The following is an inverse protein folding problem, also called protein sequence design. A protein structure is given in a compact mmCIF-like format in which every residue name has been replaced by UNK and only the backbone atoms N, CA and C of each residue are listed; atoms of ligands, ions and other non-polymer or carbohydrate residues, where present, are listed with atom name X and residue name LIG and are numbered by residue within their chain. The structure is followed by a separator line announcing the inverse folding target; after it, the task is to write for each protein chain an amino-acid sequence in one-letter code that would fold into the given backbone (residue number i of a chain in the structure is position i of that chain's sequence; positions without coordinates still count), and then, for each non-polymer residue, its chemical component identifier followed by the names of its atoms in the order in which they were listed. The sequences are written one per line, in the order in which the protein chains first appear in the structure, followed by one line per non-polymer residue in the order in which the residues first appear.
data_IF_768789364891
#
_entry.id   IF_768789364891
#
_cell.length_a   1.000
_cell.length_b   1.000
_cell.length_c   1.000
_cell.angle_alpha   90.00
_cell.angle_beta   90.00
_cell.angle_gamma   90.00
#
_symmetry.space_group_name_H-M   'P 1'
#
loop_
_entity.id
_entity.type
_entity.pdbx_description
1 polymer ?
#
# COMPACT_ATOMS: atom_id res chain seq x y z
N UNK A 1 -19.26 17.71 -4.70
CA UNK A 1 -18.93 16.54 -5.54
C UNK A 1 -17.86 16.25 -5.05
N UNK A 2 -17.11 14.85 -4.91
CA UNK A 2 -15.70 14.41 -4.34
C UNK A 2 -15.00 13.95 -5.71
N UNK A 3 -14.09 14.85 -6.03
CA UNK A 3 -13.05 14.76 -6.97
C UNK A 3 -12.11 13.56 -6.97
N UNK A 4 -11.79 12.67 -7.57
CA UNK A 4 -10.93 11.17 -7.27
C UNK A 4 -10.31 11.26 -8.35
N UNK A 5 -8.60 10.99 -7.50
CA UNK A 5 -7.59 10.65 -8.38
C UNK A 5 -7.58 8.78 -8.15
N UNK A 6 -7.51 8.05 -9.50
CA UNK A 6 -7.19 6.61 -9.21
C UNK A 6 -5.98 6.21 -9.48
N UNK A 7 -5.14 5.78 -8.91
CA UNK A 7 -3.22 5.19 -9.47
C UNK A 7 -3.90 3.85 -9.08
N UNK A 8 -3.70 3.26 -10.63
CA UNK A 8 -3.34 1.66 -10.42
C UNK A 8 -2.86 1.34 -11.63
N UNK A 9 -1.98 0.07 -11.69
CA UNK A 9 -1.32 0.19 -13.11
C UNK A 9 -2.33 -0.82 -14.16
N UNK A 10 -3.63 -1.52 -13.61
CA UNK A 10 -4.24 -2.40 -13.89
C UNK A 10 -5.64 -2.04 -14.19
N UNK A 11 -5.52 -1.66 -15.87
CA UNK A 11 -6.84 -0.82 -16.59
C UNK A 11 -8.14 -1.31 -16.15
N UNK A 12 -8.20 -2.92 -15.78
CA UNK A 12 -9.74 -3.51 -15.67
C UNK A 12 -10.12 -3.09 -14.52
N UNK A 13 -9.23 -2.53 -13.48
CA UNK A 13 -9.88 -2.02 -11.69
C UNK A 13 -9.78 -1.13 -11.83
N UNK A 14 -8.89 -0.10 -12.55
CA UNK A 14 -9.06 1.59 -13.20
C UNK A 14 -10.84 1.86 -13.76
N UNK A 15 -10.95 0.90 -14.11
CA UNK A 15 -12.27 0.72 -15.38
C UNK A 15 -13.59 0.64 -14.38
N UNK A 16 -13.41 -0.38 -13.52
CA UNK A 16 -14.65 -0.75 -12.45
C UNK A 16 -14.48 -0.15 -11.57
N UNK A 17 -13.53 0.74 -10.77
CA UNK A 17 -13.69 1.77 -9.92
C UNK A 17 -14.31 2.92 -10.30
N UNK A 18 -13.55 3.17 -11.84
CA UNK A 18 -14.05 4.69 -12.35
C UNK A 18 -15.65 3.93 -11.98
N UNK A 19 -16.64 3.34 -12.76
CA UNK A 19 -17.99 2.92 -12.81
C UNK A 19 -18.40 2.75 -11.34
N UNK A 20 -17.82 2.13 -10.50
CA UNK A 20 -18.66 2.06 -8.83
C UNK A 20 -18.52 3.55 -8.58
N UNK A 21 -17.77 4.74 -9.02
CA UNK A 21 -18.02 5.93 -8.46
C UNK A 21 -18.77 6.64 -9.22
N UNK A 22 -18.64 6.39 -10.33
CA UNK A 22 -19.88 7.08 -11.78
C UNK A 22 -21.07 6.98 -11.33
N UNK A 23 -21.45 5.55 -10.85
CA UNK A 23 -23.04 5.57 -10.46
C UNK A 23 -23.35 6.41 -9.05
N UNK A 24 -22.45 6.73 -8.48
CA UNK A 24 -22.81 7.59 -7.34
C UNK A 24 -23.19 8.96 -7.89
N UNK A 25 -23.90 9.80 -6.94
CA UNK A 25 -24.34 10.95 -7.39
C UNK A 25 -23.13 11.97 -6.97
N UNK A 26 -22.59 12.04 -6.12
CA UNK A 26 -21.30 12.70 -5.09
C UNK A 26 -20.35 12.52 -5.09
N UNK A 27 -19.39 11.61 -6.03
CA UNK A 27 -18.82 11.53 -6.86
C UNK A 27 -18.32 11.30 -8.37
N UNK A 28 -17.01 11.53 -8.51
CA UNK A 28 -16.44 11.69 -9.81
C UNK A 28 -15.11 11.54 -10.42
N UNK A 29 -14.54 10.49 -10.79
CA UNK A 29 -13.21 10.20 -11.03
C UNK A 29 -12.68 11.43 -12.11
N UNK A 30 -11.78 12.54 -11.94
CA UNK A 30 -11.31 13.46 -12.52
C UNK A 30 -9.80 13.12 -12.90
N UNK A 31 -9.40 11.95 -12.31
CA UNK A 31 -7.64 11.95 -12.80
C UNK A 31 -7.57 10.42 -13.01
N UNK A 32 -6.74 9.75 -13.79
CA UNK A 32 -6.28 8.26 -13.79
C UNK A 32 -4.78 8.08 -14.40
N UNK A 33 -4.02 7.31 -13.47
CA UNK A 33 -2.63 7.10 -13.13
C UNK A 33 -2.37 6.17 -13.20
N UNK A 34 -1.07 5.75 -14.02
CA UNK A 34 -0.84 3.60 -14.07
C UNK A 34 0.55 4.01 -13.77
N UNK A 35 0.88 4.67 -13.34
CA UNK A 35 1.96 4.63 -12.50
C UNK A 35 2.17 5.96 -11.25
N UNK A 36 3.17 5.75 -9.94
CA UNK A 36 3.62 6.65 -8.90
C UNK A 36 4.04 8.07 -9.32
N UNK A 37 4.55 7.68 -10.69
CA UNK A 37 4.99 9.20 -11.00
C UNK A 37 4.01 9.66 -11.86
N UNK A 38 3.19 9.62 -12.43
CA UNK A 38 2.07 10.04 -13.03
C UNK A 38 1.14 10.83 -11.79
N UNK A 39 0.53 9.88 -11.04
CA UNK A 39 0.04 10.43 -9.97
C UNK A 39 0.72 11.52 -9.20
N UNK A 40 1.78 11.59 -8.91
CA UNK A 40 2.67 12.70 -8.27
C UNK A 40 2.34 13.90 -9.17
N UNK A 41 2.56 13.68 -10.83
CA UNK A 41 2.56 14.83 -11.36
C UNK A 41 1.01 15.45 -11.40
N UNK A 42 0.75 14.06 -11.55
CA UNK A 42 -1.13 14.93 -11.37
C UNK A 42 -2.00 15.47 -10.15
N UNK A 43 -1.19 14.93 -9.04
CA UNK A 43 -1.08 16.01 -7.65
C UNK A 43 -1.01 17.23 -7.35
N UNK A 44 0.05 17.23 -8.31
CA UNK A 44 1.15 18.90 -8.58
C UNK A 44 0.01 19.75 -9.28
N UNK A 45 -0.31 19.15 -10.52
CA UNK A 45 -1.37 20.20 -11.63
C UNK A 45 -2.25 20.46 -10.99
N UNK A 46 -3.08 19.47 -10.85
CA UNK A 46 -4.42 19.71 -10.26
C UNK A 46 -4.93 19.03 -9.01
N UNK A 47 -6.39 19.93 -8.17
CA UNK A 47 -6.74 19.87 -6.87
C UNK A 47 -7.78 18.55 -6.97
N UNK A 48 -7.05 17.07 -6.25
CA UNK A 48 -8.66 16.36 -6.17
C UNK A 48 -8.84 16.18 -4.59
N UNK A 49 -9.95 15.67 -4.41
CA UNK A 49 -10.22 16.03 -2.96
C UNK A 49 -9.95 14.69 -2.22
N UNK A 50 -9.85 14.11 -2.97
CA UNK A 50 -9.01 12.31 -2.50
C UNK A 50 -8.31 11.64 -3.59
N UNK A 51 -7.40 10.85 -2.82
CA UNK A 51 -6.53 9.90 -4.32
C UNK A 51 -7.29 8.45 -3.85
N UNK A 52 -7.16 7.57 -4.59
CA UNK A 52 -7.28 6.26 -4.58
C UNK A 52 -5.89 5.54 -4.84
N UNK A 53 -4.91 5.29 -4.35
CA UNK A 53 -3.51 4.64 -4.90
C UNK A 53 -3.44 3.02 -4.25
N UNK A 54 -2.86 2.40 -5.10
CA UNK A 54 -2.64 0.89 -5.73
C UNK A 54 -0.85 1.16 -4.60
N UNK A 55 -0.60 -0.04 -3.97
CA UNK A 55 0.32 -0.46 -3.30
C UNK A 55 1.15 -0.72 -4.52
N UNK A 56 1.10 -1.46 -5.35
CA UNK A 56 1.86 -2.40 -6.20
C UNK A 56 1.86 -1.54 -7.91
N UNK A 57 2.51 -0.16 -7.47
CA UNK A 57 2.68 -0.09 -8.74
C UNK A 57 3.84 -0.04 -9.69
N UNK A 58 4.08 -0.12 -10.75
CA UNK A 58 4.79 -0.48 -12.04
C UNK A 58 6.32 0.41 -11.36
N UNK A 59 6.29 1.41 -11.38
CA UNK A 59 7.64 2.21 -10.99
C UNK A 59 7.96 2.80 -9.78
N UNK A 60 7.15 2.26 -8.67
CA UNK A 60 7.44 3.20 -7.30
C UNK A 60 6.44 2.44 -6.71
N UNK A 61 7.40 1.79 -4.90
CA UNK A 61 5.62 1.33 -3.90
C UNK A 61 5.01 2.21 -3.83
N UNK A 62 3.68 1.79 -3.49
CA UNK A 62 2.51 2.85 -3.63
C UNK A 62 2.91 3.71 -1.81
N UNK A 63 3.52 3.03 -0.81
CA UNK A 63 4.02 3.77 0.15
C UNK A 63 4.54 4.70 0.18
N UNK A 64 5.84 4.67 -0.67
CA UNK A 64 6.69 5.70 -1.58
C UNK A 64 6.20 6.78 -1.85
N UNK A 65 5.15 6.36 -2.56
CA UNK A 65 4.16 7.42 -3.57
C UNK A 65 3.77 8.34 -2.48
N UNK A 66 3.05 6.93 -1.37
CA UNK A 66 2.05 8.15 -0.36
C UNK A 66 2.31 9.13 0.36
N UNK A 67 3.91 8.75 0.57
CA UNK A 67 5.04 9.57 1.39
C UNK A 67 5.21 11.01 0.50
N UNK A 68 5.27 11.14 -0.46
CA UNK A 68 5.79 11.97 -1.82
C UNK A 68 4.60 12.50 -1.86
N UNK A 69 3.07 12.52 -1.93
CA UNK A 69 2.45 12.80 -1.81
C UNK A 69 1.55 13.62 -0.71
N UNK A 70 1.78 13.71 0.31
CA UNK A 70 1.58 13.81 1.55
C UNK A 70 2.85 15.05 2.09
N UNK A 71 3.84 14.83 1.46
CA UNK A 71 5.36 16.10 1.41
C UNK A 71 4.36 17.13 -0.02
N UNK A 72 3.81 17.17 -0.73
CA UNK A 72 2.87 17.85 -1.59
C UNK A 72 1.96 18.44 -1.13
N UNK A 73 1.12 17.54 -0.73
CA UNK A 73 -0.39 17.90 -0.71
C UNK A 73 -0.61 17.69 0.77
N UNK A 74 -0.48 17.75 1.98
CA UNK A 74 -0.64 17.21 2.90
C UNK A 74 -1.73 16.68 3.36
N UNK A 75 -2.77 17.83 3.12
CA UNK A 75 -4.48 17.66 3.54
C UNK A 75 -5.32 16.88 2.66
N UNK A 76 -4.51 16.43 1.60
CA UNK A 76 -5.32 15.32 0.33
C UNK A 76 -5.58 14.10 0.87
N UNK A 77 -6.53 13.27 1.36
CA UNK A 77 -6.49 12.32 1.52
C UNK A 77 -6.08 11.28 0.99
N UNK A 78 -5.65 9.77 1.23
CA UNK A 78 -5.39 8.70 0.59
C UNK A 78 -5.79 7.86 1.09
N UNK A 79 -6.52 6.95 0.24
CA UNK A 79 -7.16 5.61 0.32
C UNK A 79 -5.99 4.42 -0.47
N UNK A 80 -5.21 3.80 0.30
CA UNK A 80 -4.47 2.83 0.11
C UNK A 80 -5.58 1.41 -0.64
N UNK A 81 -5.49 0.77 -1.56
CA UNK A 81 -5.90 -0.07 -2.26
C UNK A 81 -4.56 -1.24 -2.47
N UNK A 82 -5.05 -2.14 -2.04
CA UNK A 82 -4.23 -3.75 -1.89
C UNK A 82 -4.68 -5.17 -2.57
N UNK A 83 -4.50 -5.96 -3.39
CA UNK A 83 -4.85 -7.10 -3.34
C UNK A 83 -4.35 -7.95 -1.78
N UNK A 84 -3.53 -7.46 -1.39
CA UNK A 84 -2.82 -8.14 0.36
C UNK A 84 -3.86 -7.66 0.99
N UNK A 85 -4.02 -8.92 1.84
CA UNK A 85 -4.73 -8.66 3.01
C UNK A 85 -4.24 -7.50 4.30
N UNK A 86 -5.22 -6.99 5.03
CA UNK A 86 -5.15 -6.19 5.95
C UNK A 86 -3.98 -6.44 7.07
N UNK A 87 -3.35 -6.81 6.35
CA UNK A 87 -1.76 -6.92 7.54
C UNK A 87 -0.72 -5.91 7.26
N UNK A 88 0.44 -6.03 7.79
CA UNK A 88 1.86 -4.93 7.62
C UNK A 88 1.76 -3.78 6.97
N UNK A 89 0.73 -4.28 5.32
CA UNK A 89 1.19 -3.15 5.01
C UNK A 89 0.48 -2.09 5.21
N UNK A 90 -1.41 -2.15 5.60
CA UNK A 90 -2.27 -1.55 6.24
C UNK A 90 -1.36 -0.58 7.58
N UNK A 91 -0.66 -0.82 8.35
CA UNK A 91 -0.27 -0.82 9.24
C UNK A 91 0.61 0.36 8.88
N UNK A 92 1.66 0.33 8.31
CA UNK A 92 2.86 0.71 6.71
C UNK A 92 2.07 2.31 6.37
N UNK A 93 0.69 1.72 5.40
CA UNK A 93 0.00 2.69 4.89
C UNK A 93 0.09 3.57 6.31
N UNK A 94 -0.74 3.46 7.32
CA UNK A 94 -1.71 4.38 8.04
C UNK A 94 -0.03 4.99 9.05
N UNK A 95 0.61 4.59 9.04
CA UNK A 95 2.16 5.24 9.95
C UNK A 95 2.64 6.17 8.84
N UNK A 96 2.59 5.64 7.52
CA UNK A 96 2.86 6.79 6.61
C UNK A 96 1.95 7.69 6.13
N UNK A 97 0.78 8.19 6.98
CA UNK A 97 -0.16 8.88 6.95
C UNK A 97 -1.00 8.93 5.61
N UNK A 98 -1.70 7.48 5.49
CA UNK A 98 -3.11 7.50 5.19
C UNK A 98 -4.07 7.60 5.75
N UNK A 99 -5.08 7.65 5.25
CA UNK A 99 -6.85 7.89 5.44
C UNK A 99 -7.32 7.03 5.36
N UNK A 100 -7.06 6.03 5.10
CA UNK A 100 -7.76 4.25 5.10
C UNK A 100 -6.68 3.25 4.12
N UNK A 101 -7.02 2.11 4.64
CA UNK A 101 -6.40 1.21 3.62
C UNK A 101 -8.08 0.07 3.25
N UNK A 102 -8.11 -0.32 2.25
CA UNK A 102 -9.02 -1.16 1.44
C UNK A 102 -8.40 -2.23 0.57
N UNK A 103 -8.79 -3.23 1.06
CA UNK A 103 -8.51 -4.43 -0.02
C UNK A 103 -9.39 -4.15 -1.50
N UNK A 104 -8.76 -4.72 -2.30
CA UNK A 104 -9.24 -4.14 -3.80
C UNK A 104 -10.65 -5.76 -4.56
N UNK A 105 -10.64 -6.44 -3.47
CA UNK A 105 -11.60 -7.83 -3.34
C UNK A 105 -12.95 -7.03 -2.07
N UNK A 106 -13.01 -6.08 -1.98
CA UNK A 106 -13.88 -5.73 -1.00
C UNK A 106 -15.27 -5.25 -1.91
N UNK A 107 -16.17 -5.48 -1.14
CA UNK A 107 -17.80 -5.15 -2.34
C UNK A 107 -17.50 -3.37 -2.68
N UNK A 108 -18.15 -3.13 -3.80
CA UNK A 108 -18.66 -1.98 -4.09
C UNK A 108 -19.06 -1.00 -3.08
N UNK A 109 -19.78 -1.35 -2.59
CA UNK A 109 -20.58 -0.40 -1.17
C UNK A 109 -19.02 -0.06 -0.01
N UNK A 110 -18.59 -1.15 0.14
CA UNK A 110 -17.53 -0.86 1.09
C UNK A 110 -16.57 0.00 0.71
N UNK A 111 -15.87 -0.01 -0.63
CA UNK A 111 -15.62 1.12 -1.19
C UNK A 111 -16.27 2.65 -1.18
N UNK A 112 -17.48 2.76 -1.67
CA UNK A 112 -18.10 4.02 -1.53
C UNK A 112 -18.54 4.34 -0.15
N UNK A 113 -18.29 3.92 0.65
CA UNK A 113 -18.88 3.83 2.24
C UNK A 113 -16.83 4.62 2.77
N UNK A 114 -15.79 3.90 2.01
CA UNK A 114 -14.51 3.95 2.91
C UNK A 114 -14.19 5.89 2.21
N UNK A 115 -14.63 6.27 1.17
CA UNK A 115 -14.41 7.51 0.34
C UNK A 115 -15.39 8.18 1.21
N UNK A 116 -16.26 8.20 1.30
CA UNK A 116 -17.43 9.27 1.90
C UNK A 116 -16.58 9.34 3.73
N UNK A 117 -16.01 8.19 3.91
CA UNK A 117 -15.79 8.61 5.52
C UNK A 117 -13.96 9.11 5.00
N UNK A 118 -13.66 9.27 4.38
CA UNK A 118 -12.18 9.53 4.01
C UNK A 118 -12.21 11.45 3.89
N UNK A 119 -13.06 11.36 2.53
CA UNK A 119 -13.60 12.71 2.43
C UNK A 119 -14.41 13.62 3.30
N UNK A 120 -14.56 12.97 4.63
CA UNK A 120 -15.41 13.45 5.88
C UNK A 120 -13.79 13.85 6.71
N UNK A 121 -13.11 13.92 6.33
CA UNK A 121 -11.77 13.82 7.31
C UNK A 121 -11.83 12.75 8.16
N UNK A 122 -12.20 11.91 8.06
CA UNK A 122 -12.21 10.51 8.95
C UNK A 122 -11.33 9.52 8.52
N UNK A 123 -10.51 8.82 9.47
CA UNK A 123 -9.89 7.61 8.73
C UNK A 123 -10.65 6.44 8.60
N UNK A 124 -10.65 5.60 7.79
CA UNK A 124 -11.59 4.72 6.84
C UNK A 124 -10.38 3.32 7.86
N UNK A 125 -11.03 2.58 8.86
CA UNK A 125 -9.86 1.47 9.10
C UNK A 125 -10.94 0.08 9.46
N UNK A 126 -10.48 -0.98 9.00
CA UNK A 126 -11.13 -2.33 9.52
C UNK A 126 -11.41 -2.21 10.79
N UNK A 127 -12.37 -3.60 10.83
CA UNK A 127 -12.16 -3.90 12.46
C UNK A 127 -11.21 -4.74 12.87
N UNK A 128 -10.75 -5.73 12.09
CA UNK A 128 -9.58 -6.24 11.79
C UNK A 128 -7.89 -4.86 12.33
N UNK A 129 -8.11 -4.02 11.66
CA UNK A 129 -6.97 -3.21 11.47
C UNK A 129 -7.36 -2.56 12.91
N UNK A 130 -8.20 -2.23 13.01
CA UNK A 130 -8.12 -1.79 14.53
C UNK A 130 -7.60 -2.58 15.70
N UNK A 131 -8.24 -4.01 15.14
CA UNK A 131 -7.93 -4.43 16.63
C UNK A 131 -6.18 -5.04 16.77
N UNK A 132 -5.41 -4.92 15.46
CA UNK A 132 -4.56 -5.14 15.19
C UNK A 132 -3.21 -3.78 15.71
N UNK A 133 -3.95 -2.98 15.64
CA UNK A 133 -3.41 -1.29 16.05
C UNK A 133 -3.52 -1.06 17.57
N UNK A 134 -4.85 -1.79 17.79
CA UNK A 134 -4.67 -1.47 19.41
C UNK A 134 -3.85 -2.91 20.44
N UNK A 135 -4.03 -4.43 19.86
CA UNK A 135 -2.88 -5.28 20.38
C UNK A 135 -1.55 -4.71 19.80
N UNK A 136 -0.64 -4.03 19.14
CA UNK A 136 0.14 -3.32 19.00
C UNK A 136 0.38 -1.89 19.65
N UNK A 137 -0.33 -1.61 20.57
CA UNK A 137 -0.36 -0.65 21.47
C UNK A 137 -0.73 -1.06 22.82
N UNK A 138 -1.14 -2.45 23.06
CA UNK A 138 -1.16 -2.76 24.71
C UNK A 138 -0.66 -4.12 24.77
N UNK A 139 0.69 -4.24 24.00
CA UNK A 139 1.71 -5.59 24.07
C UNK A 139 2.66 -4.72 24.26
N UNK A 140 3.62 -4.27 24.92
CA UNK A 140 4.57 -3.33 25.49
C UNK A 140 5.88 -3.89 24.30
N UNK A 141 6.19 -3.24 23.30
CA UNK A 141 6.74 -3.42 22.26
C UNK A 141 7.90 -4.37 22.31
N UNK A 142 7.57 -5.42 22.09
CA UNK A 142 8.73 -6.28 21.54
C UNK A 142 8.49 -5.79 19.67
N UNK A 143 9.52 -5.06 19.11
CA UNK A 143 8.96 -4.77 17.75
C UNK A 143 9.67 -6.10 17.37
N UNK A 144 8.72 -6.38 16.32
CA UNK A 144 8.61 -7.50 15.67
C UNK A 144 9.92 -7.43 14.55
N UNK A 145 10.44 -8.23 14.59
CA UNK A 145 12.19 -7.89 13.19
C UNK A 145 11.83 -7.67 12.53
N UNK A 146 10.30 -7.69 11.63
CA UNK A 146 9.70 -7.27 10.09
C UNK A 146 9.64 -5.83 10.15
N UNK A 147 9.04 -5.13 11.34
CA UNK A 147 9.10 -3.96 11.71
C UNK A 147 10.00 -2.76 11.49
N UNK A 148 11.38 -2.98 11.28
CA UNK A 148 12.08 -2.21 11.60
C UNK A 148 12.62 -1.95 9.74
N UNK A 149 12.39 -2.98 9.27
CA UNK A 149 12.23 -3.30 7.73
C UNK A 149 12.05 -1.39 7.16
N UNK A 150 12.89 -1.31 6.12
CA UNK A 150 12.40 -0.24 5.04
C UNK A 150 11.02 -0.79 4.03
N UNK A 151 10.26 -0.27 3.51
CA UNK A 151 9.02 -0.90 2.46
C UNK A 151 9.56 -1.70 1.39
N UNK A 152 10.53 -1.08 1.08
CA UNK A 152 11.50 -2.03 0.02
C UNK A 152 12.37 -3.55 0.29
N UNK A 153 12.49 -3.40 1.73
CA UNK A 153 13.34 -4.74 2.75
C UNK A 153 11.99 -5.58 2.59
N UNK A 154 11.03 -4.98 3.30
CA UNK A 154 9.62 -5.51 3.50
C UNK A 154 9.07 -6.41 2.66
N UNK A 155 8.50 -5.57 1.59
CA UNK A 155 8.34 -6.32 0.09
C UNK A 155 9.25 -7.26 -0.29
N UNK A 156 10.53 -6.95 -0.65
CA UNK A 156 11.74 -8.28 -1.04
C UNK A 156 11.19 -9.32 -0.08
N UNK A 157 11.03 -9.38 1.32
CA UNK A 157 10.90 -10.19 2.51
C UNK A 157 9.44 -11.23 1.64
N UNK A 158 8.13 -10.66 1.36
CA UNK A 158 7.46 -10.75 1.18
C UNK A 158 7.26 -11.80 -0.18
N UNK A 159 7.96 -11.10 -1.44
CA UNK A 159 8.22 -12.07 -2.59
C UNK A 159 8.92 -13.08 -2.13
N UNK A 160 10.16 -13.09 -1.67
CA UNK A 160 11.07 -14.33 -1.21
C UNK A 160 10.26 -15.12 -0.65
N UNK A 161 9.25 -14.88 0.37
CA UNK A 161 8.58 -16.13 0.99
C UNK A 161 7.47 -16.43 -0.06
N UNK A 162 6.81 -15.61 -0.83
CA UNK A 162 6.30 -16.31 -1.94
C UNK A 162 6.96 -16.90 -3.05
N UNK A 163 8.26 -17.44 -2.98
CA UNK A 163 8.69 -18.36 -3.41
C UNK A 163 9.09 -17.69 -4.87
N UNK A 164 9.09 -16.59 -5.08
CA UNK A 164 9.41 -15.44 -6.12
C UNK A 164 11.18 -15.55 -6.28
N UNK A 165 11.66 -15.94 -7.58
CA UNK A 165 13.11 -15.47 -8.16
C UNK A 165 13.14 -14.33 -8.44
N UNK A 166 14.55 -14.07 -7.72
CA UNK A 166 15.18 -12.73 -8.06
C UNK A 166 15.46 -12.19 -8.98
N UNK A 167 14.92 -12.76 -10.62
CA UNK A 167 15.06 -12.06 -12.02
C UNK A 167 12.96 -11.37 -12.14
N UNK A 168 12.37 -13.02 -11.09
CA UNK A 168 10.81 -12.01 -10.69
C UNK A 168 10.84 -10.94 -10.02
N UNK A 169 11.57 -11.10 -9.03
CA UNK A 169 11.27 -10.08 -7.86
C UNK A 169 12.02 -8.77 -8.22
N UNK A 170 12.95 -8.76 -9.33
CA UNK A 170 13.44 -7.68 -9.97
C UNK A 170 12.26 -6.90 -11.05
N UNK A 171 11.64 -7.89 -11.91
CA UNK A 171 10.13 -7.35 -12.59
C UNK A 171 9.49 -6.57 -11.55
N UNK A 172 9.34 -7.56 -10.83
CA UNK A 172 7.73 -6.69 -9.95
C UNK A 172 7.70 -5.61 -9.42
N UNK A 173 9.39 -5.41 -8.56
CA UNK A 173 9.43 -4.07 -8.04
C UNK A 173 9.76 -3.11 -9.14
N UNK A 174 10.73 -3.63 -10.51
CA UNK A 174 10.62 -2.58 -11.14
C UNK A 174 12.29 -1.97 -10.55
N UNK A 175 12.82 -2.84 -10.39
CA UNK A 175 14.43 -2.78 -9.79
C UNK A 175 15.22 -3.61 -10.56
N UNK A 176 16.38 -3.34 -10.63
CA UNK A 176 18.07 -4.54 -10.93
C UNK A 176 17.41 -5.19 -10.38
N UNK A 177 18.28 -6.41 -10.72
CA UNK A 177 18.68 -8.34 -9.49
C UNK A 177 19.49 -7.16 -8.92
N UNK A 178 20.51 -6.45 -9.49
CA UNK A 178 21.27 -6.27 -7.95
C UNK A 178 20.85 -5.32 -7.12
N UNK A 179 19.96 -4.49 -7.27
CA UNK A 179 19.08 -3.52 -6.42
C UNK A 179 18.40 -4.70 -5.63
N UNK A 180 17.72 -5.37 -6.20
CA UNK A 180 16.88 -6.38 -4.85
C UNK A 180 17.94 -7.09 -4.19
N UNK A 181 18.93 -7.80 -4.29
CA UNK A 181 20.07 -8.01 -4.07
C UNK A 181 20.51 -7.50 -3.11
N UNK A 182 20.78 -6.04 -3.12
CA UNK A 182 21.06 -5.26 -1.58
C UNK A 182 20.29 -5.23 -1.19
N UNK A 183 19.03 -5.23 -1.12
CA UNK A 183 17.69 -5.21 -0.14
C UNK A 183 17.69 -6.64 0.76
N UNK A 184 18.00 -7.34 -0.18
CA UNK A 184 17.80 -9.03 0.38
C UNK A 184 18.99 -9.07 1.55
N UNK A 185 19.85 -8.54 0.96
CA UNK A 185 21.25 -8.48 2.31
C UNK A 185 20.65 -7.85 3.39
N UNK A 186 20.40 -6.15 2.92
CA UNK A 186 19.94 -5.25 3.86
C UNK A 186 19.41 -6.08 5.38
N UNK A 187 18.06 -6.65 4.69
CA UNK A 187 16.93 -7.21 5.39
C UNK A 187 17.21 -8.42 6.70
N UNK A 188 18.24 -9.06 5.79
CA UNK A 188 18.85 -10.77 6.94
C UNK A 188 19.47 -9.91 7.83
N UNK A 189 20.36 -8.84 7.82
CA UNK A 189 21.52 -7.95 8.69
C UNK A 189 20.28 -7.82 9.77
N UNK A 190 19.56 -6.77 9.19
CA UNK A 190 18.36 -6.01 10.22
C UNK A 190 17.88 -7.07 10.91
N UNK A 191 16.80 -8.03 10.14
CA UNK A 191 16.21 -9.35 11.02
C UNK A 191 17.35 -10.20 12.05
N UNK A 192 18.60 -9.82 11.82
CA UNK A 192 19.99 -10.84 12.63
C UNK A 192 19.21 -12.24 11.60
N UNK A 193 18.99 -12.46 10.43
CA UNK A 193 18.93 -13.64 9.79
C UNK A 193 20.32 -14.01 9.00
N UNK A 194 20.61 -15.17 8.85
CA UNK A 194 21.78 -15.60 8.24
C UNK A 194 21.68 -15.98 6.78
N UNK A 195 20.68 -16.84 6.58
CA UNK A 195 20.24 -17.54 5.61
C UNK A 195 18.52 -16.78 5.05
N UNK A 196 18.61 -16.99 3.59
CA UNK A 196 17.15 -16.84 3.08
C UNK A 196 16.27 -17.96 3.80
N UNK A 197 16.30 -18.74 3.83
CA UNK A 197 15.62 -19.94 4.82
C UNK A 197 15.00 -19.36 5.81
N UNK A 198 15.62 -19.15 6.89
CA UNK A 198 15.51 -18.45 7.70
C UNK A 198 14.41 -17.14 7.77
N UNK A 199 14.82 -16.42 6.84
CA UNK A 199 13.95 -15.29 6.31
C UNK A 199 12.18 -15.63 5.74
N UNK A 200 12.31 -16.81 4.77
CA UNK A 200 11.36 -17.57 4.64
C UNK A 200 10.50 -18.55 5.82
N UNK A 201 11.11 -18.96 6.76
CA UNK A 201 10.48 -19.39 7.55
C UNK A 201 9.57 -18.54 8.42
N UNK A 202 10.62 -17.34 8.74
CA UNK A 202 9.98 -16.47 9.68
C UNK A 202 8.94 -15.46 9.12
N UNK A 203 8.82 -15.23 7.87
CA UNK A 203 7.94 -14.26 7.50
C UNK A 203 6.70 -15.42 7.40
N UNK A 204 6.54 -16.69 7.42
CA UNK A 204 5.65 -17.76 7.04
C UNK A 204 4.69 -17.75 8.27
N UNK A 205 5.68 -17.96 9.61
CA UNK A 205 5.59 -18.12 10.97
C UNK A 205 5.05 -17.02 11.75
N UNK A 206 5.22 -16.18 11.09
CA UNK A 206 4.91 -14.34 11.36
C UNK A 206 3.08 -14.06 10.35
N UNK A 207 3.19 -15.00 9.34
CA UNK A 207 1.47 -14.67 8.68
C UNK A 207 2.15 -13.53 7.47
N UNK A 208 2.83 -13.07 7.03
CA UNK A 208 3.24 -11.85 6.44
C UNK A 208 2.73 -11.72 4.62
N UNK A 209 2.43 -13.40 4.95
CA UNK A 209 2.51 -14.04 3.85
C UNK A 209 0.96 -15.21 3.39
N UNK A 210 0.32 -14.97 2.54
CA UNK A 210 -0.92 -16.13 2.37
C UNK A 210 -0.17 -17.99 2.40
#
# INVERSE_FOLDING_TARGET
MINVLIADDHTLIRKGLKQILDDTADMRVTGEAETGMQAIQMAQKSAFDMILLDISLPDKNGIDVLKQLKLINPDVPVLMLSMHAEDQYAVRSMKAGAAGYLNKQSAPSQLVNAIRTVASGKKYISGELAEQLANGLSQGYQELRHQTLSDREYQTLCLMASGKKLSEMAKIMSLSAKTVSVYRARLLEKMNLKTNAEAIHYAISNHLIE
#
